data_IF_779565529723
#
_entry.id   IF_779565529723
#
_cell.length_a   1.000
_cell.length_b   1.000
_cell.length_c   1.000
_cell.angle_alpha   90.00
_cell.angle_beta   90.00
_cell.angle_gamma   90.00
#
_symmetry.space_group_name_H-M   'P 1'
#
loop_
_entity.id
_entity.type
_entity.pdbx_description
1 polymer ?
#
# COMPACT_ATOMS: atom_id res chain seq x y z
N UNK A 1 -12.73 -18.52 69.96
CA UNK A 1 -13.07 -19.17 68.51
C UNK A 1 -14.64 -17.93 67.90
N UNK A 2 -14.06 -16.86 67.18
CA UNK A 2 -13.72 -17.18 66.29
C UNK A 2 -14.13 -16.03 64.92
N UNK A 3 -13.57 -14.90 65.11
CA UNK A 3 -14.76 -13.75 64.45
C UNK A 3 -13.68 -13.93 63.04
N UNK A 4 -14.68 -14.36 62.17
CA UNK A 4 -14.15 -14.43 60.38
C UNK A 4 -14.61 -13.02 59.88
N UNK A 5 -13.62 -12.11 59.26
CA UNK A 5 -13.55 -11.01 58.79
C UNK A 5 -14.14 -11.32 57.11
N UNK A 6 -14.80 -11.50 56.29
CA UNK A 6 -14.60 -11.60 54.66
C UNK A 6 -13.64 -10.87 54.29
N UNK A 7 -12.54 -11.84 53.43
CA UNK A 7 -11.47 -11.39 53.09
C UNK A 7 -11.81 -10.66 51.94
N UNK A 8 -11.31 -9.54 51.72
CA UNK A 8 -11.69 -9.19 49.55
C UNK A 8 -10.60 -10.17 49.09
N UNK A 9 -10.51 -10.24 47.67
CA UNK A 9 -10.06 -11.13 46.93
C UNK A 9 -9.16 -10.45 46.42
N UNK A 10 -7.55 -10.68 46.17
CA UNK A 10 -6.87 -9.61 45.39
C UNK A 10 -6.81 -10.44 43.77
N UNK A 11 -6.59 -9.50 43.50
CA UNK A 11 -6.54 -9.21 41.63
C UNK A 11 -7.20 -9.91 40.65
N UNK A 12 -8.85 -8.24 40.82
CA UNK A 12 -9.30 -8.72 39.56
C UNK A 12 -8.34 -7.13 38.56
N UNK A 13 -7.31 -8.09 37.86
CA UNK A 13 -6.73 -7.27 36.83
C UNK A 13 -7.83 -6.74 35.86
N UNK A 14 -7.94 -5.25 36.17
CA UNK A 14 -9.51 -4.85 34.84
C UNK A 14 -8.48 -5.41 32.96
N UNK A 15 -9.89 -5.19 32.29
CA UNK A 15 -9.36 -5.69 31.37
C UNK A 15 -8.43 -5.02 30.37
N UNK A 16 -7.06 -6.24 30.13
CA UNK A 16 -6.00 -5.73 29.80
C UNK A 16 -6.21 -4.70 28.68
N UNK A 17 -4.88 -3.91 28.95
CA UNK A 17 -5.14 -2.90 27.78
C UNK A 17 -4.62 -3.27 26.56
N UNK A 18 -5.61 -3.15 25.63
CA UNK A 18 -5.75 -3.68 24.31
C UNK A 18 -4.45 -3.74 23.81
N UNK A 19 -3.32 -4.92 23.36
CA UNK A 19 -2.75 -4.91 22.46
C UNK A 19 -3.33 -4.91 21.07
N UNK A 20 -3.09 -3.46 20.77
CA UNK A 20 -3.50 -2.99 19.48
C UNK A 20 -2.10 -3.80 18.74
N UNK A 21 -2.56 -5.24 18.07
CA UNK A 21 -2.00 -5.49 16.82
C UNK A 21 -2.16 -4.83 15.80
N UNK A 22 -0.84 -4.01 15.57
CA UNK A 22 -0.75 -3.42 14.16
C UNK A 22 -1.47 -3.69 13.26
N UNK A 23 -2.40 -3.23 12.25
CA UNK A 23 -2.95 -3.46 10.97
C UNK A 23 -2.25 -3.94 10.35
N UNK A 24 -2.69 -5.61 9.99
CA UNK A 24 -2.28 -6.06 8.77
C UNK A 24 -1.65 -5.78 7.45
N UNK A 25 -2.42 -4.76 7.33
CA UNK A 25 -2.06 -3.79 5.83
C UNK A 25 -0.51 -3.03 6.36
N UNK A 26 -0.14 -2.57 7.55
CA UNK A 26 0.94 -1.84 7.87
C UNK A 26 1.67 -2.29 7.97
N UNK A 27 1.80 -3.69 7.92
CA UNK A 27 2.63 -4.58 8.91
C UNK A 27 3.34 -5.47 7.47
N UNK A 28 2.35 -5.95 6.44
CA UNK A 28 2.18 -5.97 5.03
C UNK A 28 3.42 -4.94 4.39
N UNK A 29 3.08 -3.57 4.20
CA UNK A 29 3.49 -2.68 3.55
C UNK A 29 5.29 -3.04 4.69
N UNK A 30 5.17 -2.68 5.44
CA UNK A 30 6.70 -2.53 6.07
C UNK A 30 7.49 -3.76 5.65
N UNK A 31 6.92 -5.18 5.52
CA UNK A 31 7.47 -6.71 5.65
C UNK A 31 8.33 -6.49 3.79
N UNK A 32 7.78 -5.44 2.93
CA UNK A 32 8.74 -5.35 1.69
C UNK A 32 9.47 -4.90 1.86
N UNK A 33 10.16 -4.59 2.77
CA UNK A 33 11.78 -3.98 2.91
C UNK A 33 12.72 -5.12 3.44
N UNK A 34 11.59 -6.10 4.38
CA UNK A 34 12.70 -6.98 4.45
C UNK A 34 12.87 -8.56 3.36
N UNK A 35 11.86 -8.50 2.63
CA UNK A 35 11.76 -9.22 1.17
C UNK A 35 13.05 -9.10 0.68
N UNK A 36 13.81 -10.28 -0.58
CA UNK A 36 14.75 -10.19 -1.24
C UNK A 36 14.31 -9.70 -2.33
N UNK A 37 14.87 -8.27 -2.84
CA UNK A 37 14.62 -6.96 -3.97
C UNK A 37 15.38 -8.16 -4.91
N UNK A 38 14.59 -7.84 -6.21
CA UNK A 38 15.04 -8.23 -7.22
C UNK A 38 15.59 -7.38 -8.38
N UNK A 39 16.85 -6.98 -8.51
CA UNK A 39 17.29 -5.98 -9.55
C UNK A 39 18.02 -6.67 -11.09
N UNK A 40 17.36 -6.54 -12.13
CA UNK A 40 17.99 -6.98 -13.05
C UNK A 40 17.96 -5.89 -14.80
N UNK A 41 18.56 -5.20 -15.16
CA UNK A 41 18.38 -4.21 -16.07
C UNK A 41 18.20 -4.83 -16.98
N UNK A 42 19.21 -5.79 -17.51
CA UNK A 42 18.76 -6.32 -19.09
C UNK A 42 17.56 -7.73 -18.69
N UNK A 43 16.85 -7.83 -17.75
CA UNK A 43 16.05 -8.66 -17.62
C UNK A 43 14.63 -8.50 -16.78
N UNK A 44 13.60 -7.13 -17.23
CA UNK A 44 12.74 -6.42 -16.70
C UNK A 44 11.76 -7.76 -16.24
N UNK A 45 11.29 -8.53 -16.74
CA UNK A 45 10.55 -9.26 -16.68
C UNK A 45 10.99 -10.16 -15.49
N UNK A 46 12.05 -10.11 -14.82
CA UNK A 46 12.74 -10.81 -13.71
C UNK A 46 11.65 -9.84 -12.76
N UNK A 47 12.24 -8.36 -12.19
CA UNK A 47 11.73 -7.60 -11.43
C UNK A 47 10.42 -7.49 -11.11
N UNK A 48 9.21 -7.92 -12.01
CA UNK A 48 8.20 -8.47 -11.55
C UNK A 48 7.78 -8.68 -10.49
N UNK A 49 8.54 -9.89 -10.40
CA UNK A 49 8.53 -10.86 -8.73
C UNK A 49 8.51 -9.22 -7.41
N UNK A 50 8.43 -8.03 -7.75
CA UNK A 50 8.97 -6.94 -6.77
C UNK A 50 7.71 -6.41 -6.61
N UNK A 51 6.36 -6.92 -6.99
CA UNK A 51 5.24 -6.21 -7.00
C UNK A 51 4.49 -7.20 -6.00
N UNK A 52 3.89 -6.32 -5.07
CA UNK A 52 2.99 -6.39 -3.85
C UNK A 52 1.80 -5.56 -4.49
N UNK A 53 0.41 -6.51 -3.73
CA UNK A 53 -0.79 -6.36 -3.93
C UNK A 53 -1.02 -6.45 -2.03
N UNK A 54 -1.76 -5.35 -2.28
CA UNK A 54 -2.41 -4.78 -0.72
C UNK A 54 -3.86 -4.79 -0.81
N UNK A 55 -4.73 -5.77 -0.30
CA UNK A 55 -5.83 -5.85 -0.24
C UNK A 55 -5.94 -4.76 1.25
N UNK A 56 -7.16 -4.61 1.79
CA UNK A 56 -7.87 -4.34 3.02
C UNK A 56 -9.48 -4.34 3.16
N UNK A 57 -9.61 -5.51 4.08
CA UNK A 57 -11.60 -5.61 4.52
C UNK A 57 -11.56 -4.05 4.69
N UNK A 58 -13.26 -4.05 4.27
CA UNK A 58 -13.58 -2.57 4.54
C UNK A 58 -13.83 -2.20 6.28
N UNK A 59 -13.73 -3.35 7.06
CA UNK A 59 -13.28 -3.14 8.73
C UNK A 59 -11.75 -2.44 8.88
N UNK A 60 -10.84 -3.24 7.98
CA UNK A 60 -9.42 -2.35 8.53
C UNK A 60 -9.41 -1.30 7.64
N UNK A 61 -9.86 -0.84 6.57
CA UNK A 61 -9.82 0.28 6.14
C UNK A 61 -10.11 1.76 7.16
N UNK A 62 -11.73 0.93 7.49
CA UNK A 62 -12.13 2.63 8.52
C UNK A 62 -11.38 2.31 9.36
N UNK A 63 -9.92 1.76 10.37
CA UNK A 63 -9.58 1.72 11.00
C UNK A 63 -8.10 2.78 10.54
N UNK A 64 -8.02 2.83 9.69
CA UNK A 64 -6.98 3.13 9.13
C UNK A 64 -6.89 4.97 8.70
N UNK A 65 -5.71 5.59 9.26
CA UNK A 65 -5.58 6.70 8.46
C UNK A 65 -4.94 6.92 7.38
N UNK A 66 -5.01 7.58 6.06
CA UNK A 66 -4.21 7.96 5.71
C UNK A 66 -2.34 8.32 5.48
N UNK A 67 -2.10 8.95 6.61
CA UNK A 67 -1.08 9.42 7.12
C UNK A 67 -0.63 7.49 7.87
N UNK A 68 -1.19 7.25 8.10
CA UNK A 68 -0.60 5.65 9.01
C UNK A 68 0.20 4.70 7.62
N UNK A 69 -0.83 4.81 6.37
CA UNK A 69 0.00 4.17 5.26
C UNK A 69 0.86 5.04 4.40
N UNK A 70 0.77 6.12 4.46
CA UNK A 70 1.39 7.32 3.93
C UNK A 70 3.29 6.61 4.28
N UNK A 71 3.16 6.89 6.05
CA UNK A 71 4.34 6.49 6.47
C UNK A 71 5.03 5.39 6.37
N UNK A 72 4.21 4.07 6.76
CA UNK A 72 4.69 2.92 6.00
C UNK A 72 5.00 2.82 4.85
N UNK A 73 4.66 3.40 3.95
CA UNK A 73 5.55 3.44 2.30
C UNK A 73 6.57 4.14 2.53
N UNK A 74 6.79 5.63 3.08
CA UNK A 74 8.03 5.91 3.27
C UNK A 74 9.06 5.47 3.79
N UNK A 75 8.95 4.58 4.91
CA UNK A 75 9.88 4.08 5.60
C UNK A 75 10.54 2.66 5.46
N UNK A 76 9.14 2.32 4.24
CA UNK A 76 9.61 0.95 3.41
C UNK A 76 10.98 1.90 2.65
N UNK A 77 10.48 2.87 1.76
CA UNK A 77 11.78 3.33 0.73
C UNK A 77 11.97 3.52 1.17
N UNK A 78 13.05 3.98 2.58
CA UNK A 78 14.05 4.71 3.28
C UNK A 78 14.69 3.31 3.51
N UNK A 79 14.06 1.84 3.85
CA UNK A 79 14.91 0.69 3.56
C UNK A 79 15.25 0.07 2.60
N UNK A 80 14.43 0.27 1.43
CA UNK A 80 15.21 0.04 0.23
C UNK A 80 16.23 0.44 -0.40
N UNK A 81 15.88 2.21 -0.18
CA UNK A 81 17.54 3.00 -0.49
C UNK A 81 18.47 1.95 -0.09
N UNK A 82 18.76 1.57 1.73
CA UNK A 82 19.90 1.51 2.14
C UNK A 82 20.22 -0.28 1.08
N UNK A 83 19.10 -1.09 0.97
CA UNK A 83 19.52 -2.13 0.32
C UNK A 83 19.97 -1.82 -1.13
N UNK A 84 19.26 -0.67 -2.10
CA UNK A 84 19.60 -0.86 -3.15
C UNK A 84 20.97 0.15 -3.20
N UNK A 85 21.49 0.91 -2.07
CA UNK A 85 23.34 0.83 -1.82
C UNK A 85 23.68 0.11 -1.85
N UNK A 86 23.67 -0.72 -0.56
CA UNK A 86 24.17 -2.13 -0.63
C UNK A 86 24.97 -3.02 -1.92
N UNK A 87 23.37 -3.24 -2.42
CA UNK A 87 23.52 -4.25 -3.88
C UNK A 87 24.46 -3.16 -4.54
N UNK A 88 25.29 -2.14 -4.98
CA UNK A 88 25.82 -1.28 -5.99
C UNK A 88 25.32 -0.95 -7.18
N UNK A 89 23.61 -1.15 -7.11
CA UNK A 89 23.21 -1.37 -8.74
C UNK A 89 23.47 0.34 -9.31
N UNK A 90 24.11 -0.25 -10.74
CA UNK A 90 24.15 0.69 -11.64
C UNK A 90 22.85 1.19 -12.17
N UNK A 91 22.79 2.54 -12.06
CA UNK A 91 21.41 3.27 -13.11
C UNK A 91 20.30 3.62 -11.97
N UNK A 92 19.32 3.95 -12.77
CA UNK A 92 18.31 4.47 -11.63
C UNK A 92 17.30 3.17 -11.36
N UNK A 93 17.16 3.63 -9.72
CA UNK A 93 15.97 2.86 -9.28
C UNK A 93 14.69 3.54 -8.53
N UNK A 94 13.70 2.76 -9.55
CA UNK A 94 12.53 3.93 -8.98
C UNK A 94 11.13 2.28 -8.05
N UNK A 95 11.03 3.03 -6.61
CA UNK A 95 9.70 2.31 -5.92
C UNK A 95 8.52 3.01 -6.53
N UNK A 96 7.53 2.66 -6.91
CA UNK A 96 6.05 3.06 -6.95
C UNK A 96 5.32 2.01 -6.36
N UNK A 97 4.12 3.25 -6.03
CA UNK A 97 3.13 3.04 -5.68
C UNK A 97 1.60 3.74 -6.43
N UNK A 98 0.84 2.80 -6.71
CA UNK A 98 -0.02 3.23 -7.29
C UNK A 98 -1.44 2.34 -6.45
N UNK A 99 -2.87 3.14 -6.78
CA UNK A 99 -4.09 2.38 -7.01
C UNK A 99 -4.39 1.85 -7.65
N UNK A 100 -4.89 0.46 -7.75
CA UNK A 100 -5.55 -0.07 -9.19
C UNK A 100 -6.93 -0.21 -8.28
N UNK A 101 -7.75 0.69 -9.23
CA UNK A 101 -9.15 0.98 -8.94
C UNK A 101 -10.30 -0.68 -9.28
N UNK A 102 -9.72 -1.10 -10.45
CA UNK A 102 -10.62 -2.04 -11.10
C UNK A 102 -10.77 -3.09 -10.06
N UNK A 103 -9.20 -3.29 -9.41
CA UNK A 103 -8.62 -4.66 -8.33
C UNK A 103 -9.53 -4.11 -6.90
N UNK A 104 -9.39 -2.53 -6.60
CA UNK A 104 -9.71 -2.37 -5.11
C UNK A 104 -8.17 -2.47 -4.68
N UNK A 105 -7.36 -2.38 -4.60
CA UNK A 105 -6.27 -2.69 -4.24
C UNK A 105 -4.77 -1.31 -4.28
N UNK A 106 -3.88 -1.64 -3.48
CA UNK A 106 -3.33 -0.58 -3.15
C UNK A 106 -1.74 -1.43 -3.73
N UNK A 107 -1.09 -0.84 -4.70
CA UNK A 107 0.11 -1.85 -5.30
C UNK A 107 1.20 -0.64 -5.01
N UNK A 108 2.21 -1.72 -5.07
CA UNK A 108 3.77 -1.06 -5.66
C UNK A 108 4.87 -2.00 -5.79
N UNK A 109 5.60 -1.33 -6.19
CA UNK A 109 6.87 -2.19 -7.03
C UNK A 109 8.12 -1.41 -7.01
N UNK A 110 9.28 -2.28 -7.11
CA UNK A 110 10.60 -1.32 -7.48
C UNK A 110 10.94 -1.89 -8.78
N UNK A 111 11.77 -1.04 -9.72
CA UNK A 111 12.57 -1.66 -10.92
C UNK A 111 13.47 -0.69 -11.07
N UNK A 112 14.41 -0.85 -12.34
CA UNK A 112 15.40 -0.79 -12.31
C UNK A 112 15.58 0.30 -13.48
N UNK A 113 14.67 1.61 -13.34
CA UNK A 113 14.47 2.36 -14.70
C UNK A 113 14.10 3.74 -14.01
N UNK A 114 13.79 4.80 -15.10
CA UNK A 114 13.27 5.91 -14.57
C UNK A 114 11.65 6.24 -14.30
N UNK A 115 11.50 7.48 -13.42
CA UNK A 115 9.75 7.47 -13.39
C UNK A 115 8.65 7.70 -14.63
N UNK A 116 9.32 7.80 -15.48
CA UNK A 116 9.38 8.36 -16.98
C UNK A 116 8.86 6.72 -17.93
N UNK A 117 9.59 5.35 -17.47
CA UNK A 117 9.86 3.90 -17.85
C UNK A 117 9.18 3.12 -17.33
N UNK A 118 7.98 3.30 -16.43
CA UNK A 118 7.33 2.84 -15.88
C UNK A 118 6.32 1.48 -16.50
N UNK A 119 6.41 0.54 -16.12
CA UNK A 119 6.01 -0.99 -17.43
C UNK A 119 4.50 -0.63 -17.31
N UNK A 120 3.62 0.40 -17.20
CA UNK A 120 2.11 0.62 -17.14
C UNK A 120 1.26 0.58 -18.41
N UNK A 121 1.10 -0.29 -18.95
CA UNK A 121 0.40 -0.94 -20.60
C UNK A 121 -0.70 0.49 -20.20
N UNK A 122 -1.03 1.52 -20.05
CA UNK A 122 -2.17 2.39 -19.62
C UNK A 122 -1.18 3.87 -19.63
N UNK A 123 -1.75 4.95 -20.00
CA UNK A 123 -1.08 6.06 -19.83
C UNK A 123 -1.61 6.50 -17.80
N UNK A 124 -0.25 6.54 -17.78
CA UNK A 124 -0.12 7.29 -15.96
C UNK A 124 0.84 8.71 -15.88
N UNK A 125 0.02 8.76 -14.82
CA UNK A 125 1.16 10.32 -14.13
C UNK A 125 1.59 9.97 -13.34
N UNK A 126 2.73 10.37 -12.89
CA UNK A 126 3.76 11.09 -11.78
C UNK A 126 3.39 11.77 -10.88
N UNK A 127 3.22 11.42 -10.03
CA UNK A 127 3.10 12.52 -8.51
C UNK A 127 3.70 12.46 -7.21
N UNK A 128 3.58 13.35 -6.64
CA UNK A 128 4.55 13.85 -5.48
C UNK A 128 3.62 13.36 -4.17
N UNK A 129 2.29 13.17 -4.59
CA UNK A 129 1.12 13.52 -3.66
C UNK A 129 0.56 11.97 -3.52
N UNK A 130 1.33 11.11 -2.68
CA UNK A 130 0.92 9.70 -2.30
C UNK A 130 -0.13 9.21 -1.30
N UNK A 131 -0.50 10.91 -0.51
CA UNK A 131 -1.47 10.64 0.27
C UNK A 131 -2.74 10.67 -0.47
N UNK A 132 -3.13 11.40 -1.72
CA UNK A 132 -4.42 11.28 -2.85
C UNK A 132 -4.46 9.87 -2.80
N UNK A 133 -3.62 9.21 -3.21
CA UNK A 133 -3.49 7.50 -3.83
C UNK A 133 -3.76 6.78 -2.66
N UNK A 134 -3.12 7.29 -1.34
CA UNK A 134 -3.74 6.16 -0.35
C UNK A 134 -5.61 6.50 0.45
N UNK A 135 -5.47 8.02 0.77
CA UNK A 135 -7.20 8.28 0.69
C UNK A 135 -8.12 7.85 -0.29
N UNK A 136 -7.89 7.76 -1.63
CA UNK A 136 -8.81 6.94 -2.64
C UNK A 136 -8.60 6.05 -2.23
N UNK A 137 -7.99 4.73 -2.08
CA UNK A 137 -8.06 3.57 -2.03
C UNK A 137 -8.85 3.07 -0.41
N UNK A 138 -8.30 4.53 0.73
CA UNK A 138 -8.92 3.68 1.56
C UNK A 138 -10.53 4.18 1.90
N UNK A 139 -10.86 5.11 0.75
CA UNK A 139 -12.53 5.47 0.71
C UNK A 139 -13.25 4.46 -0.05
N UNK A 140 -12.27 4.16 -0.90
CA UNK A 140 -12.96 3.01 -2.25
C UNK A 140 -13.79 1.34 -1.25
N UNK A 141 -15.17 1.63 -1.10
CA UNK A 141 -15.91 0.57 -0.75
C UNK A 141 -16.23 -0.45 -1.57
N UNK A 142 -16.23 -0.16 -2.69
CA UNK A 142 -17.23 -0.86 -3.72
C UNK A 142 -16.38 -1.19 -5.25
N UNK A 143 -14.63 -1.51 -4.68
CA UNK A 143 -14.00 -2.06 -6.12
C UNK A 143 -14.72 -2.93 -7.72
N UNK A 144 -14.99 -2.06 -8.46
CA UNK A 144 -15.66 -2.85 -9.50
C UNK A 144 -16.93 -3.01 -9.33
N UNK A 145 -17.79 -2.21 -8.34
CA UNK A 145 -19.38 -2.38 -8.49
C UNK A 145 -19.65 -1.00 -9.70
N UNK A 146 -20.25 -1.77 -10.52
CA UNK A 146 -21.21 -0.79 -11.63
C UNK A 146 -22.24 -0.55 -10.48
N UNK A 147 -22.81 0.37 -10.03
CA UNK A 147 -24.68 0.52 -9.32
C UNK A 147 -25.23 0.13 -10.10
N UNK A 148 -25.56 -1.27 -10.73
CA UNK A 148 -26.90 -2.07 -11.60
C UNK A 148 -27.88 -1.17 -11.16
N UNK A 149 -28.51 -0.21 -10.23
CA UNK A 149 -29.66 0.27 -10.13
C UNK A 149 -29.34 1.98 -10.67
N UNK A 150 -28.73 2.15 -11.31
CA UNK A 150 -29.16 3.95 -12.04
C UNK A 150 -28.44 3.53 -13.37
N UNK A 151 -28.30 2.48 -14.26
CA UNK A 151 -28.45 2.35 -15.56
C UNK A 151 -29.28 2.88 -16.47
N UNK A 152 -29.72 4.08 -16.77
CA UNK A 152 -30.15 4.32 -18.14
C UNK A 152 -29.45 3.76 -19.26
N UNK A 153 -29.85 3.30 -20.47
CA UNK A 153 -29.17 2.56 -21.47
C UNK A 153 -28.19 4.29 -21.81
N UNK A 154 -27.08 4.43 -21.69
CA UNK A 154 -26.40 5.30 -22.39
C UNK A 154 -25.94 5.21 -24.09
N UNK A 155 -26.13 5.82 -25.03
CA UNK A 155 -25.44 5.33 -26.12
C UNK A 155 -24.35 5.02 -26.06
N UNK A 156 -23.28 4.45 -26.87
CA UNK A 156 -21.94 3.77 -26.80
C UNK A 156 -21.34 5.26 -27.20
N UNK A 157 -20.92 6.23 -26.63
CA UNK A 157 -19.60 7.23 -26.62
C UNK A 157 -18.62 6.02 -26.20
N UNK A 158 -17.44 6.63 -27.54
CA UNK A 158 -16.06 6.23 -26.71
C UNK A 158 -15.89 6.34 -25.73
N UNK A 159 -14.99 5.51 -24.83
CA UNK A 159 -14.51 5.34 -24.16
C UNK A 159 -13.77 7.02 -23.14
N UNK A 160 -14.08 7.69 -22.21
CA UNK A 160 -13.60 9.26 -21.77
C UNK A 160 -12.02 8.88 -22.02
N UNK A 161 -11.07 9.45 -22.82
CA UNK A 161 -9.50 8.87 -22.32
C UNK A 161 -9.68 8.85 -20.75
N UNK A 162 -8.68 7.43 -20.83
CA UNK A 162 -8.36 6.75 -20.09
C UNK A 162 -8.23 7.75 -18.79
N UNK A 163 -8.75 8.75 -17.90
CA UNK A 163 -7.35 9.01 -17.13
C UNK A 163 -6.54 8.47 -16.64
N UNK A 164 -5.27 9.48 -16.72
CA UNK A 164 -4.17 8.87 -16.05
C UNK A 164 -3.95 8.12 -14.62
N UNK A 165 -3.70 7.35 -14.71
CA UNK A 165 -3.56 6.69 -13.49
C UNK A 165 -2.64 7.20 -12.70
N UNK A 166 -2.77 7.97 -11.27
CA UNK A 166 -1.70 8.54 -10.45
C UNK A 166 -0.82 7.46 -9.74
N UNK A 167 0.22 7.57 -10.14
CA UNK A 167 1.61 6.89 -9.19
C UNK A 167 2.35 7.83 -8.49
N UNK A 168 2.73 7.55 -7.72
CA UNK A 168 3.75 8.04 -7.16
C UNK A 168 5.11 7.06 -6.91
N UNK A 169 5.96 7.82 -7.32
CA UNK A 169 7.23 7.56 -7.41
C UNK A 169 8.34 8.13 -6.42
N UNK A 170 9.22 6.97 -6.05
CA UNK A 170 10.44 7.58 -4.95
C UNK A 170 11.79 7.20 -5.92
N UNK A 171 12.29 7.77 -6.15
CA UNK A 171 13.94 7.75 -6.10
C UNK A 171 14.82 6.84 -5.23
N UNK A 172 15.50 5.76 -5.45
CA UNK A 172 15.84 5.08 -4.33
C UNK A 172 17.65 4.90 -4.93
N UNK A 173 18.24 6.18 -5.50
CA UNK A 173 19.54 5.75 -5.95
C UNK A 173 19.71 7.74 -5.21
N UNK A 174 19.11 8.19 -4.78
CA UNK A 174 18.55 9.44 -4.57
C UNK A 174 20.02 9.62 -2.96
#
# INVERSE_FOLDING_TARGET
MGSGHPEDPPGWSGPGSGGQTEPVLLKEIRAIAGETLVLSPHDQDAELVNTSWFGAPPHERMGLTSDEVVAAFEETAELLRDQVATAKQPGPVTFYVWHDGEAGQLRCSTRTCGPDELPFGSPYRVTSDLHAIVTEFLVDRAPGAIAWGQLEPVPFEPAPDADEQPVWVCDLCS
#
